data_IF_476703453973
#
_entry.id   IF_476703453973
#
_cell.length_a   1.000
_cell.length_b   1.000
_cell.length_c   1.000
_cell.angle_alpha   90.00
_cell.angle_beta   90.00
_cell.angle_gamma   90.00
#
_symmetry.space_group_name_H-M   'P 1'
#
loop_
_entity.id
_entity.type
_entity.pdbx_description
1 polymer ?
#
# COMPACT_ATOMS: atom_id res chain seq x y z
N UNK A 1 5.18 -12.20 15.17
CA UNK A 1 3.50 -11.92 13.50
C UNK A 1 4.31 -10.68 12.87
N UNK A 2 4.19 -10.82 11.72
CA UNK A 2 5.06 -9.56 10.99
C UNK A 2 3.48 -8.31 11.09
N UNK A 3 4.05 -7.36 11.40
CA UNK A 3 3.68 -5.86 11.11
C UNK A 3 2.90 -5.80 9.59
N UNK A 4 1.70 -5.23 9.56
CA UNK A 4 1.35 -5.17 8.23
C UNK A 4 0.76 -3.80 8.17
N UNK A 5 1.67 -3.29 7.04
CA UNK A 5 0.87 -1.78 6.57
C UNK A 5 -0.23 -1.69 5.73
N UNK A 6 -1.00 -1.57 5.70
CA UNK A 6 -2.27 -1.08 4.91
C UNK A 6 -2.34 0.35 3.99
N UNK A 7 -2.28 -0.25 3.30
CA UNK A 7 -2.06 0.50 1.88
C UNK A 7 -2.90 1.01 0.78
N UNK A 8 -3.22 1.95 0.89
CA UNK A 8 -4.75 2.32 -0.47
C UNK A 8 -3.59 2.68 -1.77
N UNK A 9 -3.60 2.42 -2.98
CA UNK A 9 -3.17 2.62 -4.11
C UNK A 9 -3.67 3.24 -4.89
N UNK A 10 -3.42 4.35 -5.70
CA UNK A 10 -4.29 5.03 -6.69
C UNK A 10 -3.33 5.17 -7.88
N UNK A 11 -3.63 4.44 -8.73
CA UNK A 11 -3.05 3.79 -9.91
C UNK A 11 -3.75 4.81 -11.12
N UNK A 12 -3.21 5.31 -12.42
CA UNK A 12 -3.44 5.55 -13.60
C UNK A 12 -2.36 4.93 -14.83
N UNK A 13 -3.06 4.29 -15.49
CA UNK A 13 -2.55 3.52 -16.46
C UNK A 13 -3.03 2.44 -17.75
N UNK A 14 -2.65 2.52 -19.01
CA UNK A 14 -3.33 1.95 -19.90
C UNK A 14 -4.19 0.62 -19.62
N UNK A 15 -5.54 0.78 -20.31
CA UNK A 15 -6.73 0.12 -19.45
C UNK A 15 -6.36 -1.49 -20.01
N UNK A 16 -5.55 -1.63 -21.10
CA UNK A 16 -5.38 -3.01 -21.50
C UNK A 16 -4.30 -3.22 -20.05
N UNK A 17 -3.39 -2.50 -19.49
CA UNK A 17 -2.67 -3.07 -18.90
C UNK A 17 -3.17 -3.31 -17.57
N UNK A 18 -4.06 -2.87 -17.19
CA UNK A 18 -4.66 -2.79 -15.21
C UNK A 18 -4.98 -4.49 -14.60
N UNK A 19 -5.37 -5.08 -15.52
CA UNK A 19 -4.85 -6.87 -14.96
C UNK A 19 -3.77 -7.28 -15.15
N UNK A 20 -2.75 -6.74 -16.04
CA UNK A 20 -1.66 -7.10 -15.52
C UNK A 20 -0.89 -6.48 -14.60
N UNK A 21 -0.95 -4.88 -14.24
CA UNK A 21 -0.62 -4.49 -13.06
C UNK A 21 -1.00 -5.41 -11.50
N UNK A 22 -2.25 -5.69 -11.86
CA UNK A 22 -2.87 -6.33 -10.47
C UNK A 22 -2.53 -7.72 -10.28
N UNK A 23 -1.83 -8.22 -11.83
CA UNK A 23 -1.46 -9.52 -11.33
C UNK A 23 0.01 -9.96 -10.49
N UNK A 24 0.65 -8.27 -10.57
CA UNK A 24 2.07 -8.35 -10.04
C UNK A 24 1.83 -8.66 -8.28
N UNK A 25 0.37 -8.16 -7.61
CA UNK A 25 -0.06 -8.17 -6.35
C UNK A 25 -0.09 -9.56 -6.38
N UNK A 26 -0.55 -10.33 -4.96
CA UNK A 26 -0.53 -11.51 -4.55
C UNK A 26 -2.28 -11.58 -3.95
N UNK A 27 -2.90 -12.06 -4.41
CA UNK A 27 -3.75 -12.34 -4.26
C UNK A 27 -3.98 -13.21 -2.74
N UNK A 28 -4.93 -12.67 -1.72
CA UNK A 28 -5.38 -12.95 -0.50
C UNK A 28 -5.63 -14.57 -0.50
N UNK A 29 -6.00 -15.46 -1.71
CA UNK A 29 -6.97 -16.50 -1.57
C UNK A 29 -5.68 -17.42 -2.14
N UNK A 30 -4.81 -16.58 -2.95
CA UNK A 30 -3.74 -17.58 -3.51
C UNK A 30 -2.30 -18.11 -3.15
N UNK A 31 -2.45 -18.13 -1.77
CA UNK A 31 -1.59 -18.56 -0.84
C UNK A 31 -0.91 -20.12 -1.15
N UNK A 32 -1.09 -20.28 -2.36
CA UNK A 32 -0.29 -21.85 -2.85
C UNK A 32 0.34 -21.30 -4.15
N UNK A 33 -0.07 -19.89 -4.69
CA UNK A 33 0.96 -19.27 -5.99
C UNK A 33 2.19 -18.85 -5.88
N UNK A 34 2.85 -18.94 -5.30
CA UNK A 34 4.13 -17.93 -4.38
C UNK A 34 5.18 -18.30 -5.56
N UNK A 35 5.05 -18.64 -6.52
CA UNK A 35 5.96 -18.91 -7.59
C UNK A 35 5.35 -18.11 -9.03
N UNK A 36 5.94 -17.28 -9.24
CA UNK A 36 5.86 -16.17 -10.22
C UNK A 36 6.75 -14.79 -9.52
N UNK A 37 6.11 -14.23 -10.75
CA UNK A 37 6.91 -12.61 -10.36
C UNK A 37 5.53 -11.60 -10.01
N UNK A 38 5.89 -11.77 -8.65
CA UNK A 38 4.73 -10.84 -7.76
C UNK A 38 5.76 -9.69 -6.87
N UNK A 39 5.00 -8.99 -6.50
CA UNK A 39 5.89 -7.83 -5.53
C UNK A 39 5.44 -8.72 -3.98
N UNK A 40 6.94 -8.12 -3.58
CA UNK A 40 7.22 -9.29 -2.40
C UNK A 40 6.54 -8.79 -1.46
N UNK A 41 5.37 -9.53 -0.77
CA UNK A 41 4.64 -10.27 0.15
C UNK A 41 3.79 -9.14 0.68
N UNK A 42 3.43 -8.34 -0.76
CA UNK A 42 2.27 -7.57 -1.04
C UNK A 42 0.82 -8.17 -1.55
N UNK A 43 -0.13 -8.20 -0.81
CA UNK A 43 -1.57 -8.93 -0.55
C UNK A 43 -2.52 -8.13 -1.00
N UNK A 44 -3.18 -8.22 -2.43
CA UNK A 44 -4.33 -7.29 -2.55
C UNK A 44 -6.00 -8.00 -2.14
N UNK A 45 -6.59 -7.46 -1.40
CA UNK A 45 -7.93 -7.77 -1.53
C UNK A 45 -8.94 -7.76 -2.71
N UNK A 46 -9.50 -8.29 -3.59
CA UNK A 46 -10.08 -8.66 -4.84
C UNK A 46 -11.33 -7.79 -4.57
N UNK A 47 -11.80 -7.66 -3.66
CA UNK A 47 -12.92 -6.92 -3.47
C UNK A 47 -12.96 -5.59 -3.12
N UNK A 48 -11.49 -4.94 -2.81
CA UNK A 48 -11.24 -3.67 -2.64
C UNK A 48 -11.65 -3.51 -3.96
N UNK A 49 -10.95 -3.57 -4.94
CA UNK A 49 -10.14 -3.28 -6.14
C UNK A 49 -11.43 -2.19 -7.28
N UNK A 50 -11.47 -1.13 -7.64
CA UNK A 50 -12.31 0.00 -8.36
C UNK A 50 -11.53 0.36 -9.62
N UNK A 51 -11.93 0.31 -10.69
CA UNK A 51 -11.51 0.67 -11.73
C UNK A 51 -12.47 1.19 -12.55
N UNK A 52 -12.03 2.58 -12.87
CA UNK A 52 -12.95 3.42 -13.92
C UNK A 52 -11.99 3.98 -14.73
N UNK A 53 -12.83 4.05 -16.23
CA UNK A 53 -12.15 4.30 -17.02
C UNK A 53 -12.24 5.71 -17.12
N UNK A 54 -11.14 7.03 -17.09
CA UNK A 54 -11.15 8.15 -16.75
C UNK A 54 -11.17 8.89 -18.32
N UNK A 55 -10.32 8.31 -19.51
CA UNK A 55 -10.15 8.48 -20.49
C UNK A 55 -10.08 7.64 -21.68
N UNK A 56 -10.55 7.21 -23.14
CA UNK A 56 -10.28 6.39 -23.94
C UNK A 56 -8.95 5.97 -23.80
N UNK A 57 -9.19 4.53 -23.34
CA UNK A 57 -7.96 3.94 -23.11
C UNK A 57 -7.28 3.65 -21.98
N UNK A 58 -7.59 4.47 -21.04
CA UNK A 58 -7.05 4.91 -19.69
C UNK A 58 -7.83 4.59 -18.47
N UNK A 59 -7.06 3.87 -17.56
CA UNK A 59 -7.91 3.75 -16.32
C UNK A 59 -7.32 4.23 -15.09
N UNK A 60 -8.14 4.64 -14.11
CA UNK A 60 -8.01 4.88 -12.63
C UNK A 60 -8.26 3.26 -11.82
N UNK A 61 -7.40 3.28 -11.01
CA UNK A 61 -7.41 1.73 -9.99
C UNK A 61 -7.47 2.29 -9.22
N UNK A 62 -8.00 2.07 -8.58
CA UNK A 62 -8.06 2.34 -6.42
C UNK A 62 -8.12 1.07 -5.73
N UNK A 63 -6.95 0.46 -4.92
CA UNK A 63 -7.45 -0.37 -4.37
C UNK A 63 -6.77 -0.93 -3.32
N UNK A 64 -6.82 -1.88 -2.12
CA UNK A 64 -6.05 -2.21 -0.77
C UNK A 64 -5.46 -2.73 -1.25
N UNK A 65 -3.86 -2.96 -0.08
CA UNK A 65 -3.59 -4.13 -0.22
C UNK A 65 -2.66 -3.95 1.27
N UNK A 66 -2.50 -5.31 1.72
CA UNK A 66 -1.58 -5.38 3.21
C UNK A 66 -0.30 -5.47 2.54
N UNK A 67 1.18 -5.04 3.17
CA UNK A 67 2.35 -5.54 2.84
C UNK A 67 2.88 -5.91 4.15
N UNK A 68 3.45 -6.55 4.22
CA UNK A 68 4.30 -7.30 5.48
C UNK A 68 5.32 -6.36 5.39
N UNK A 69 5.50 -6.51 6.86
CA UNK A 69 6.54 -5.42 7.44
C UNK A 69 6.78 -3.67 7.34
N UNK A 70 6.88 -3.39 5.48
CA UNK A 70 7.10 -1.69 5.28
C UNK A 70 6.86 -2.07 3.57
N UNK A 71 6.75 -1.15 3.14
CA UNK A 71 6.42 -0.77 1.38
C UNK A 71 7.97 -0.62 1.34
N UNK A 72 8.88 -0.29 2.26
CA UNK A 72 10.57 -0.23 1.44
C UNK A 72 10.75 -1.22 0.99
N UNK A 73 10.03 -2.87 1.50
CA UNK A 73 9.80 -3.93 0.89
C UNK A 73 10.31 -4.46 -0.72
N UNK A 74 8.90 -3.40 -1.24
CA UNK A 74 8.96 -3.25 -3.14
C UNK A 74 9.73 -2.67 -3.58
N UNK A 75 10.34 -2.24 -3.01
CA UNK A 75 11.24 -0.63 -3.67
C UNK A 75 12.17 -1.33 -4.49
N UNK A 76 13.02 -2.36 -4.08
CA UNK A 76 14.68 -3.10 -4.33
C UNK A 76 14.17 -4.47 -5.19
N UNK A 77 14.44 -5.28 -6.17
CA UNK A 77 14.15 -6.57 -6.21
C UNK A 77 14.55 -7.42 -5.44
N UNK A 78 14.26 -8.54 -5.08
CA UNK A 78 14.63 -8.98 -4.98
C UNK A 78 14.82 -10.73 -5.21
N UNK A 79 16.29 -11.60 -4.53
CA UNK A 79 16.27 -13.01 -5.56
C UNK A 79 15.56 -13.81 -4.98
N UNK A 80 15.10 -14.93 -5.09
CA UNK A 80 14.63 -15.81 -4.79
C UNK A 80 15.37 -16.56 -3.13
N UNK A 81 14.37 -16.64 -2.43
CA UNK A 81 14.09 -17.06 -1.38
C UNK A 81 13.88 -18.43 -0.38
N UNK A 82 15.05 -18.97 0.48
CA UNK A 82 14.43 -20.47 1.14
C UNK A 82 12.73 -20.40 1.72
N UNK A 83 11.88 -19.24 1.56
CA UNK A 83 10.40 -19.17 1.82
C UNK A 83 9.33 -19.83 0.74
N UNK A 84 10.44 -19.92 -0.05
CA UNK A 84 9.70 -20.41 -1.67
C UNK A 84 9.09 -19.11 -2.53
N UNK A 85 9.69 -18.19 -2.32
CA UNK A 85 9.16 -16.57 -2.87
C UNK A 85 10.54 -16.61 -4.06
N UNK A 86 9.64 -16.72 -5.42
CA UNK A 86 10.62 -16.33 -6.44
C UNK A 86 11.27 -15.05 -6.85
N UNK A 87 11.53 -14.80 -7.64
CA UNK A 87 12.52 -13.54 -8.05
C UNK A 87 11.64 -12.56 -7.69
N UNK A 88 11.48 -11.73 -6.80
CA UNK A 88 10.06 -10.55 -6.94
C UNK A 88 10.69 -8.84 -7.71
N UNK A 89 10.17 -8.33 -8.77
CA UNK A 89 10.37 -7.45 -9.00
C UNK A 89 10.38 -6.32 -8.25
N UNK A 90 11.00 -5.21 -8.60
CA UNK A 90 11.13 -3.72 -8.11
C UNK A 90 9.32 -3.22 -8.62
N UNK A 91 9.11 -2.08 -7.74
CA UNK A 91 7.72 -1.52 -7.98
C UNK A 91 7.86 -0.84 -8.84
N UNK A 92 9.37 0.15 -8.86
CA UNK A 92 9.51 0.69 -10.08
C UNK A 92 9.68 -0.24 -11.37
N UNK A 93 10.36 -1.07 -11.67
CA UNK A 93 10.37 -2.06 -13.22
C UNK A 93 9.14 -2.43 -13.03
N UNK A 94 7.42 -2.65 -12.21
CA UNK A 94 6.45 -3.05 -12.54
C UNK A 94 5.86 -1.57 -13.37
N UNK A 95 5.83 -0.65 -12.74
CA UNK A 95 5.59 0.63 -13.32
C UNK A 95 5.75 0.65 -14.76
N UNK A 96 7.29 0.46 -15.25
CA UNK A 96 7.63 0.64 -16.13
C UNK A 96 7.15 -0.31 -17.27
N UNK A 97 7.07 -1.33 -16.87
CA UNK A 97 6.35 -2.84 -17.51
C UNK A 97 4.85 -2.68 -17.94
N UNK A 98 4.22 -1.98 -16.97
CA UNK A 98 2.60 -1.82 -17.11
C UNK A 98 2.58 0.04 -17.91
N UNK A 99 3.11 0.34 -18.07
CA UNK A 99 3.49 1.96 -18.25
C UNK A 99 2.42 3.13 -17.78
N UNK A 100 2.63 2.45 -16.17
CA UNK A 100 2.13 3.42 -15.52
C UNK A 100 1.98 4.75 -15.57
N UNK A 101 0.97 5.57 -15.69
CA UNK A 101 1.20 7.48 -16.18
C UNK A 101 1.63 7.89 -14.57
N UNK A 102 0.72 7.72 -13.57
CA UNK A 102 1.07 7.96 -11.75
C UNK A 102 0.65 7.11 -11.69
N UNK A 103 1.11 6.57 -9.91
CA UNK A 103 1.12 6.53 -8.98
C UNK A 103 0.74 6.75 -7.77
N UNK A 104 0.19 6.89 -6.49
CA UNK A 104 0.42 7.47 -5.62
C UNK A 104 0.13 6.04 -4.28
N UNK A 105 0.89 5.55 -3.35
CA UNK A 105 0.06 4.50 -2.44
C UNK A 105 0.47 5.67 -1.05
N UNK A 106 -0.23 5.04 -0.22
CA UNK A 106 0.21 5.67 1.36
C UNK A 106 -0.31 3.89 2.04
N UNK A 107 0.60 4.43 2.60
CA UNK A 107 0.62 3.04 3.76
C UNK A 107 0.62 3.47 5.08
N UNK A 108 -0.43 3.10 6.12
CA UNK A 108 -0.47 3.25 7.61
C UNK A 108 0.12 1.84 8.38
N UNK A 109 0.79 1.98 9.19
CA UNK A 109 1.00 1.27 10.31
C UNK A 109 0.62 1.48 11.50
N UNK A 110 -0.80 1.04 12.04
CA UNK A 110 -1.08 1.06 13.07
C UNK A 110 -0.25 1.22 14.68
N UNK A 111 0.33 -0.21 14.23
CA UNK A 111 1.06 -0.65 16.33
C UNK A 111 2.60 -0.50 15.70
N UNK A 112 3.63 0.24 15.01
CA UNK A 112 4.34 0.58 14.92
C UNK A 112 4.60 2.48 14.82
N UNK A 113 3.24 2.82 14.58
CA UNK A 113 3.38 4.35 14.61
C UNK A 113 3.65 5.36 13.34
N UNK A 114 4.27 4.50 12.17
CA UNK A 114 4.86 5.52 10.61
C UNK A 114 3.55 5.29 9.89
N UNK A 115 3.76 5.84 8.91
CA UNK A 115 3.36 5.95 7.58
C UNK A 115 3.95 6.27 6.53
N UNK A 116 4.13 5.39 5.05
CA UNK A 116 5.09 5.46 3.98
C UNK A 116 4.31 6.08 2.83
N UNK A 117 4.60 6.55 2.28
CA UNK A 117 4.07 7.33 0.38
C UNK A 117 5.12 7.07 -0.58
N UNK A 118 4.57 6.33 -1.55
CA UNK A 118 5.20 6.05 -2.55
C UNK A 118 4.44 7.01 -3.79
N UNK A 119 5.10 7.76 -4.23
CA UNK A 119 4.84 8.26 -5.98
C UNK A 119 5.88 7.50 -7.10
N UNK A 120 5.02 7.58 -7.98
CA UNK A 120 5.95 7.18 -9.51
C UNK A 120 5.16 7.85 -10.60
N UNK A 121 5.91 8.41 -11.26
CA UNK A 121 5.73 8.80 -12.74
C UNK A 121 6.82 8.79 -13.68
N UNK A 122 6.56 8.72 -14.52
CA UNK A 122 7.43 8.44 -15.63
C UNK A 122 8.65 9.18 -15.98
N UNK A 123 8.46 10.31 -15.48
CA UNK A 123 9.22 11.81 -15.76
C UNK A 123 10.51 11.39 -14.75
N UNK A 124 9.96 11.17 -13.19
CA UNK A 124 10.86 11.92 -11.93
C UNK A 124 11.14 10.05 -11.56
N UNK A 125 10.55 8.63 -12.11
CA UNK A 125 10.49 7.77 -11.60
C UNK A 125 9.84 7.60 -9.90
N UNK A 126 10.37 6.43 -9.28
CA UNK A 126 10.09 6.29 -7.89
C UNK A 126 10.67 6.89 -7.06
N UNK A 127 9.71 7.39 -6.31
CA UNK A 127 10.05 8.64 -4.78
C UNK A 127 9.45 7.34 -3.53
N UNK A 128 9.97 7.57 -2.85
CA UNK A 128 9.35 7.17 -1.20
C UNK A 128 9.78 7.71 -0.19
N UNK A 129 8.78 8.23 0.95
CA UNK A 129 9.28 9.14 2.03
C UNK A 129 8.42 8.10 2.87
N UNK A 130 8.68 7.98 4.15
CA UNK A 130 8.25 7.67 5.79
C UNK A 130 8.24 8.84 6.67
N UNK A 131 7.48 8.69 7.31
CA UNK A 131 7.42 9.49 8.51
C UNK A 131 6.79 9.07 9.62
N UNK A 132 7.03 9.63 11.03
CA UNK A 132 6.71 8.47 12.34
C UNK A 132 5.30 9.27 13.01
N UNK A 133 4.46 8.61 12.91
CA UNK A 133 3.07 9.41 13.56
C UNK A 133 2.41 9.48 14.95
N UNK A 134 2.08 10.01 15.15
CA UNK A 134 1.93 9.49 16.70
C UNK A 134 0.50 9.22 16.81
N UNK A 135 0.73 8.09 17.42
CA UNK A 135 -0.86 6.93 17.53
C UNK A 135 -1.65 7.03 18.72
N UNK A 136 -2.68 6.69 18.84
CA UNK A 136 -3.70 6.88 20.20
C UNK A 136 -4.49 5.67 20.47
N UNK A 137 -4.60 5.40 21.61
CA UNK A 137 -5.24 4.08 21.87
C UNK A 137 -6.15 3.85 23.05
N UNK A 138 -7.36 3.93 22.65
CA UNK A 138 -8.21 3.57 23.71
C UNK A 138 -8.74 2.92 24.50
N UNK A 139 -8.42 2.50 25.66
CA UNK A 139 -8.65 1.51 26.43
C UNK A 139 -9.99 1.06 26.78
N UNK A 140 -11.29 1.95 26.93
CA UNK A 140 -12.45 1.81 26.65
C UNK A 140 -13.62 1.41 25.70
N UNK A 141 -12.71 2.17 24.38
CA UNK A 141 -13.36 0.98 23.11
C UNK A 141 -12.35 0.14 22.34
N UNK A 142 -11.18 0.27 22.98
CA UNK A 142 -10.31 -0.57 21.99
C UNK A 142 -9.79 -0.06 20.36
N UNK A 143 -10.35 1.33 20.32
CA UNK A 143 -10.19 2.07 19.52
C UNK A 143 -8.37 2.60 18.67
N UNK A 144 -7.76 2.21 17.77
CA UNK A 144 -6.78 2.46 17.82
C UNK A 144 -6.78 3.64 16.51
N UNK A 145 -5.67 4.55 16.36
CA UNK A 145 -5.95 5.76 14.90
C UNK A 145 -4.29 6.71 15.02
N UNK A 146 -4.43 7.72 14.29
CA UNK A 146 -3.06 8.22 14.15
C UNK A 146 -3.94 10.07 14.83
N UNK A 147 -3.41 10.87 15.23
CA UNK A 147 -3.56 12.23 15.08
C UNK A 147 -2.77 12.58 14.04
N UNK A 148 -3.98 13.35 13.22
CA UNK A 148 -3.15 13.88 12.24
C UNK A 148 -2.66 14.80 12.23
N UNK A 149 -1.26 15.75 11.69
CA UNK A 149 -0.73 16.93 12.48
C UNK A 149 -1.44 18.16 11.98
N UNK A 150 -2.63 17.75 10.95
CA UNK A 150 -2.94 18.83 10.65
C UNK A 150 -4.42 19.71 11.24
N UNK A 151 -4.64 18.95 12.52
CA UNK A 151 -5.77 19.60 12.58
C UNK A 151 -4.76 20.25 14.21
N UNK A 152 -4.60 21.42 14.39
CA UNK A 152 -3.94 21.79 15.92
C UNK A 152 -4.87 22.03 16.64
N UNK A 153 -6.44 22.17 16.49
CA UNK A 153 -7.51 22.23 17.38
C UNK A 153 -7.97 20.74 18.07
N UNK A 154 -7.40 19.32 17.60
CA UNK A 154 -7.80 18.23 18.07
C UNK A 154 -7.62 18.04 19.56
N UNK A 155 -8.19 17.83 19.79
CA UNK A 155 -8.07 17.37 21.68
C UNK A 155 -7.30 16.05 22.13
N UNK A 156 -6.16 16.17 22.17
CA UNK A 156 -5.37 14.64 22.03
C UNK A 156 -5.52 13.70 23.29
N UNK A 157 -6.35 14.31 23.94
CA UNK A 157 -6.52 14.40 25.40
C UNK A 157 -7.80 13.20 25.95
N UNK A 158 -8.52 12.95 24.50
CA UNK A 158 -10.07 12.75 24.23
C UNK A 158 -10.07 11.52 22.93
N UNK A 159 -10.15 10.09 23.29
CA UNK A 159 -10.58 9.78 22.07
C UNK A 159 -11.69 10.08 21.13
N UNK A 160 -11.41 10.32 19.89
CA UNK A 160 -12.42 10.57 18.80
C UNK A 160 -13.41 10.12 18.49
N UNK A 161 -13.44 8.49 19.11
CA UNK A 161 -14.40 7.86 18.62
C UNK A 161 -15.44 7.66 19.63
N UNK A 162 -15.18 7.23 21.36
CA UNK A 162 -15.94 7.17 22.27
C UNK A 162 -16.24 8.62 23.03
N UNK A 163 -15.42 9.43 22.80
CA UNK A 163 -15.17 10.74 23.96
C UNK A 163 -14.23 10.47 25.13
N UNK A 164 -14.01 9.32 25.24
CA UNK A 164 -13.23 8.48 26.36
C UNK A 164 -11.90 9.39 26.66
N UNK A 165 -11.85 9.84 27.71
CA UNK A 165 -9.90 10.21 28.30
C UNK A 165 -9.08 9.29 27.58
N UNK A 166 -7.95 9.57 26.54
CA UNK A 166 -7.13 8.80 26.29
C UNK A 166 -5.72 8.61 27.74
#
# INVERSE_FOLDING_TARGET
MPNWVDTNWNVTLPTKNVKRFLNYFLSSNDTDKLRGRFLYRTFIADDSINIVETAPGISHVVFFSNSAWSLESILVEREPDEKGFDRCPCLDWVCKDCKVIDLKARGDEPMMGFREFIEWDPDNGLSYDAEDVTIWCCDECNAIGYWEDEDPNADRTICPVCGHKL
#
